data_IF_220830236455
#
_entry.id   IF_220830236455
#
_cell.length_a   1.000
_cell.length_b   1.000
_cell.length_c   1.000
_cell.angle_alpha   90.00
_cell.angle_beta   90.00
_cell.angle_gamma   90.00
#
_symmetry.space_group_name_H-M   'P 1'
#
loop_
_entity.id
_entity.type
_entity.pdbx_description
1 polymer ?
#
# COMPACT_ATOMS: atom_id res chain seq x y z
N UNK A 1 17.70 -29.34 28.94
CA UNK A 1 17.67 -27.75 28.03
C UNK A 1 18.02 -26.52 28.50
N UNK A 2 17.11 -26.12 29.98
CA UNK A 2 17.05 -24.78 30.36
C UNK A 2 18.64 -24.55 30.77
N UNK A 3 19.79 -25.16 31.33
CA UNK A 3 20.68 -25.16 31.70
C UNK A 3 21.78 -25.69 30.72
N UNK A 4 21.18 -25.25 29.66
CA UNK A 4 22.12 -25.47 28.10
C UNK A 4 23.22 -24.05 28.02
N UNK A 5 24.48 -24.03 27.84
CA UNK A 5 25.19 -22.74 27.78
C UNK A 5 24.65 -22.21 26.35
N UNK A 6 24.70 -22.81 25.47
CA UNK A 6 24.26 -22.54 23.87
C UNK A 6 22.90 -22.37 23.45
N UNK A 7 22.03 -22.57 24.89
CA UNK A 7 20.62 -22.27 24.44
C UNK A 7 19.90 -20.88 23.58
N UNK A 8 21.00 -19.83 23.82
CA UNK A 8 20.13 -18.57 23.17
C UNK A 8 20.63 -18.83 21.66
N UNK A 9 21.33 -19.61 21.13
CA UNK A 9 21.47 -20.07 19.69
C UNK A 9 20.78 -21.87 19.32
N UNK A 10 20.16 -21.60 20.27
CA UNK A 10 19.98 -23.52 19.87
C UNK A 10 18.02 -23.21 18.66
N UNK A 11 18.19 -24.44 17.93
CA UNK A 11 17.22 -24.18 16.69
C UNK A 11 15.82 -25.07 17.63
N UNK A 12 15.93 -25.18 18.70
CA UNK A 12 14.77 -25.49 19.55
C UNK A 12 13.93 -24.82 19.65
N UNK A 13 12.83 -24.68 19.68
CA UNK A 13 11.89 -23.51 19.49
C UNK A 13 11.41 -23.64 21.67
N UNK A 14 11.47 -22.69 22.40
CA UNK A 14 10.73 -22.74 23.54
C UNK A 14 9.52 -22.37 23.54
N UNK A 15 8.99 -22.97 24.81
CA UNK A 15 7.54 -23.16 24.92
C UNK A 15 7.09 -22.05 24.68
N UNK A 16 5.49 -22.12 23.94
CA UNK A 16 4.94 -21.05 23.66
C UNK A 16 4.11 -20.33 24.60
N UNK A 17 3.97 -21.19 26.33
CA UNK A 17 3.59 -20.39 27.40
C UNK A 17 4.58 -19.36 28.10
N UNK A 18 5.12 -18.48 27.49
CA UNK A 18 5.59 -17.42 27.86
C UNK A 18 5.22 -16.19 27.51
N UNK A 19 4.87 -15.70 29.35
CA UNK A 19 4.79 -14.20 29.71
C UNK A 19 5.54 -13.51 28.81
N UNK A 20 4.98 -12.12 28.37
CA UNK A 20 5.27 -11.43 27.72
C UNK A 20 6.47 -10.66 28.11
N UNK A 21 7.74 -11.53 27.97
CA UNK A 21 8.89 -10.40 28.40
C UNK A 21 9.91 -11.56 28.95
N UNK A 22 9.27 -12.94 29.08
CA UNK A 22 9.99 -14.02 30.06
C UNK A 22 11.11 -14.73 29.09
N UNK A 23 12.28 -15.10 30.12
CA UNK A 23 13.51 -15.19 29.18
C UNK A 23 13.26 -17.20 28.98
N UNK A 24 13.86 -17.55 27.60
CA UNK A 24 13.96 -18.89 27.65
C UNK A 24 13.87 -20.25 28.52
N UNK A 25 14.65 -19.68 29.50
CA UNK A 25 15.10 -20.57 30.76
C UNK A 25 14.09 -20.79 31.75
N UNK A 26 13.07 -19.82 31.88
CA UNK A 26 11.92 -19.46 33.11
C UNK A 26 10.71 -19.98 32.71
N UNK A 27 10.77 -20.34 30.96
CA UNK A 27 9.30 -20.48 30.29
C UNK A 27 8.80 -21.72 30.86
N UNK A 28 7.80 -22.47 30.97
CA UNK A 28 7.22 -23.36 31.65
C UNK A 28 6.74 -24.08 30.08
N UNK A 29 7.09 -25.65 30.29
CA UNK A 29 6.69 -26.66 29.14
C UNK A 29 7.78 -26.99 28.38
N UNK A 30 7.63 -28.09 27.51
CA UNK A 30 8.78 -28.30 26.62
C UNK A 30 9.33 -27.76 25.35
N UNK A 31 10.97 -28.37 24.99
CA UNK A 31 11.40 -27.41 24.40
C UNK A 31 11.03 -28.34 23.20
N UNK A 32 10.47 -27.93 22.06
CA UNK A 32 10.12 -28.75 20.65
C UNK A 32 11.25 -28.43 19.40
N UNK A 33 11.52 -29.61 18.62
CA UNK A 33 12.50 -29.35 17.57
C UNK A 33 11.48 -29.64 16.51
N UNK A 34 10.72 -28.20 15.81
CA UNK A 34 10.11 -28.37 14.58
C UNK A 34 10.74 -28.51 13.66
N UNK A 35 10.99 -29.69 12.95
CA UNK A 35 11.11 -29.83 11.25
C UNK A 35 10.20 -29.91 10.58
N UNK A 36 9.29 -29.44 10.23
CA UNK A 36 8.22 -29.80 9.45
C UNK A 36 8.73 -29.25 7.62
N UNK A 37 8.26 -29.85 6.68
CA UNK A 37 8.71 -29.59 5.35
C UNK A 37 8.26 -27.96 5.36
N UNK A 38 7.17 -27.25 5.62
CA UNK A 38 6.46 -26.27 5.79
C UNK A 38 7.29 -25.28 6.51
N UNK A 39 8.40 -25.38 7.96
CA UNK A 39 8.84 -24.66 8.44
C UNK A 39 9.94 -24.69 7.64
N UNK A 40 10.98 -25.96 6.99
CA UNK A 40 12.13 -25.92 5.98
C UNK A 40 12.30 -24.65 5.00
N UNK A 41 10.59 -25.15 3.79
CA UNK A 41 10.21 -24.48 2.96
C UNK A 41 10.63 -22.91 3.18
N UNK A 42 9.98 -22.38 4.41
CA UNK A 42 9.78 -21.08 4.85
C UNK A 42 11.19 -20.46 5.03
N UNK A 43 11.75 -21.07 6.10
CA UNK A 43 13.21 -20.95 6.09
C UNK A 43 14.06 -21.04 4.91
N UNK A 44 14.13 -21.36 3.47
CA UNK A 44 14.70 -21.41 2.31
C UNK A 44 14.21 -20.33 1.59
N UNK A 45 12.91 -20.00 1.73
CA UNK A 45 12.57 -18.60 1.59
C UNK A 45 12.86 -17.37 2.27
N UNK A 46 12.74 -17.38 3.14
CA UNK A 46 13.96 -16.03 4.16
C UNK A 46 15.00 -16.08 3.80
N UNK A 47 15.58 -16.93 3.21
CA UNK A 47 17.49 -17.29 3.13
C UNK A 47 17.10 -16.64 1.31
N UNK A 48 16.03 -16.93 0.43
CA UNK A 48 16.10 -16.58 -0.89
C UNK A 48 15.77 -14.97 -0.87
N UNK A 49 14.61 -14.70 0.31
CA UNK A 49 14.98 -13.42 0.55
C UNK A 49 15.58 -12.11 0.39
N UNK A 50 17.04 -12.72 0.96
CA UNK A 50 17.92 -12.10 1.33
C UNK A 50 18.84 -11.40 0.01
N UNK A 51 18.53 -12.42 -1.30
CA UNK A 51 19.43 -12.17 -2.55
C UNK A 51 18.97 -11.23 -3.06
N UNK A 52 20.08 -10.69 -3.69
CA UNK A 52 19.40 -8.98 -4.53
C UNK A 52 18.85 -9.38 -5.63
N UNK A 53 18.77 -10.34 -6.47
CA UNK A 53 17.91 -11.26 -7.52
C UNK A 53 16.38 -10.81 -6.95
N UNK A 54 16.67 -11.62 -5.92
CA UNK A 54 14.75 -11.53 -5.77
C UNK A 54 14.56 -10.55 -4.85
N UNK A 55 15.62 -9.29 -4.01
CA UNK A 55 14.75 -7.84 -3.92
C UNK A 55 14.50 -7.46 -4.98
N UNK A 56 15.04 -7.20 -6.03
CA UNK A 56 15.07 -6.61 -7.28
C UNK A 56 13.53 -6.74 -7.94
N UNK A 57 13.31 -8.39 -8.17
CA UNK A 57 12.12 -8.41 -8.17
C UNK A 57 10.75 -8.36 -7.61
N UNK A 58 11.65 -8.14 -6.28
CA UNK A 58 10.33 -8.27 -5.40
C UNK A 58 9.82 -6.41 -5.19
N UNK A 59 11.30 -5.49 -5.60
CA UNK A 59 10.87 -4.15 -5.84
C UNK A 59 9.14 -3.88 -6.02
N UNK A 60 9.08 -4.35 -6.73
CA UNK A 60 7.49 -3.87 -7.73
C UNK A 60 6.44 -4.16 -7.17
N UNK A 61 6.24 -5.10 -6.38
CA UNK A 61 5.06 -5.92 -5.78
C UNK A 61 5.18 -5.21 -4.30
N UNK A 62 6.36 -4.79 -3.96
CA UNK A 62 6.03 -4.03 -3.08
C UNK A 62 5.96 -2.44 -2.45
N UNK A 63 5.86 -1.90 -4.15
CA UNK A 63 5.74 -0.85 -4.73
C UNK A 63 4.08 -0.62 -4.66
N UNK A 64 3.44 -1.46 -4.95
CA UNK A 64 1.95 -1.89 -5.50
C UNK A 64 1.10 -2.14 -4.11
N UNK A 65 1.93 -2.69 -3.18
CA UNK A 65 1.59 -2.85 -1.53
C UNK A 65 1.78 -1.72 -0.41
N UNK A 66 2.73 -0.60 -1.23
CA UNK A 66 2.76 0.24 -0.56
C UNK A 66 2.28 1.53 -0.86
N UNK A 67 1.30 1.25 -2.03
CA UNK A 67 0.71 2.14 -2.73
C UNK A 67 -1.07 1.83 -2.16
N UNK A 68 -1.75 0.35 -2.00
CA UNK A 68 -2.69 0.24 -1.60
C UNK A 68 -2.54 0.48 0.13
N UNK A 69 -1.59 0.50 0.66
CA UNK A 69 -1.37 0.65 1.71
C UNK A 69 -1.89 2.13 2.01
N UNK A 70 -1.31 2.99 1.40
CA UNK A 70 -1.27 4.73 1.49
C UNK A 70 -2.76 4.82 1.31
N UNK A 71 -3.55 4.30 0.16
CA UNK A 71 -4.39 4.51 -0.32
C UNK A 71 -5.51 4.06 1.30
N UNK A 72 -5.57 2.72 1.79
CA UNK A 72 -6.36 2.28 2.59
C UNK A 72 -6.07 3.37 3.88
N UNK A 73 -4.77 3.60 4.16
CA UNK A 73 -5.22 4.28 5.73
C UNK A 73 -4.75 5.96 5.42
N UNK A 74 -4.34 6.52 4.56
CA UNK A 74 -4.26 8.33 4.51
C UNK A 74 -5.63 8.22 3.00
N UNK A 75 -6.31 8.13 2.61
CA UNK A 75 -7.29 8.07 1.54
C UNK A 75 -8.56 7.42 1.98
N UNK A 76 -8.93 6.63 2.88
CA UNK A 76 -9.69 6.16 3.37
C UNK A 76 -10.33 4.98 2.88
N UNK A 77 -9.41 4.20 1.78
CA UNK A 77 -10.04 3.72 0.74
C UNK A 77 -10.61 2.06 1.30
N UNK A 78 -10.31 1.73 2.36
CA UNK A 78 -10.98 0.48 3.29
C UNK A 78 -12.35 1.04 3.79
N UNK A 79 -12.91 2.01 3.89
CA UNK A 79 -13.81 2.17 4.60
C UNK A 79 -15.22 3.07 3.48
N UNK A 80 -15.45 3.11 2.44
CA UNK A 80 -16.33 4.34 1.49
C UNK A 80 -17.79 4.11 1.96
N UNK A 81 -18.46 5.72 2.22
CA UNK A 81 -19.32 5.91 2.50
C UNK A 81 -20.35 5.75 2.17
N UNK A 82 -20.09 5.90 0.30
CA UNK A 82 -20.79 5.30 -0.85
C UNK A 82 -20.81 4.08 -1.20
N UNK A 83 -22.25 3.70 -1.77
CA UNK A 83 -23.16 2.47 -2.29
C UNK A 83 -23.09 2.05 -3.75
N UNK A 84 -23.31 1.05 -3.81
CA UNK A 84 -23.35 1.16 -5.64
C UNK A 84 -22.31 1.28 -6.55
N UNK A 85 -22.16 0.41 -7.23
CA UNK A 85 -20.29 0.45 -8.49
C UNK A 85 -20.05 1.74 -8.97
N UNK A 86 -20.94 2.05 -9.59
CA UNK A 86 -20.77 3.65 -10.51
C UNK A 86 -20.38 4.91 -8.86
N UNK A 87 -20.86 5.21 -7.76
CA UNK A 87 -20.50 6.07 -6.85
C UNK A 87 -19.12 5.21 -6.19
N UNK A 88 -19.34 4.10 -6.04
CA UNK A 88 -17.81 3.49 -5.86
C UNK A 88 -16.63 3.82 -6.53
N UNK A 89 -16.68 3.41 -7.41
CA UNK A 89 -16.05 3.74 -8.69
C UNK A 89 -16.22 5.13 -8.84
N UNK A 90 -16.40 6.12 -8.78
CA UNK A 90 -16.39 7.21 -8.60
C UNK A 90 -15.67 8.17 -7.69
N UNK A 91 -15.91 7.37 -6.14
CA UNK A 91 -15.06 7.72 -5.30
C UNK A 91 -13.56 7.49 -5.00
N UNK A 92 -13.43 5.95 -5.79
CA UNK A 92 -11.84 5.33 -5.68
C UNK A 92 -11.40 5.94 -6.72
N UNK A 93 -12.10 6.41 -7.74
CA UNK A 93 -10.97 7.33 -8.50
C UNK A 93 -10.44 8.78 -8.01
N UNK A 94 -11.50 9.86 -7.12
CA UNK A 94 -11.47 10.23 -6.45
C UNK A 94 -9.65 10.21 -5.57
N UNK A 95 -9.99 9.29 -4.79
CA UNK A 95 -8.87 9.02 -3.81
C UNK A 95 -7.42 8.83 -4.48
N UNK A 96 -7.74 8.12 -5.58
CA UNK A 96 -6.54 7.52 -6.17
C UNK A 96 -5.78 9.03 -6.94
N UNK A 97 -6.35 10.09 -7.45
CA UNK A 97 -5.93 11.06 -8.06
C UNK A 97 -5.36 12.28 -6.54
N UNK A 98 -6.16 12.25 -5.49
CA UNK A 98 -5.71 12.66 -4.30
C UNK A 98 -4.70 12.33 -4.03
N UNK A 99 -4.22 10.85 -3.84
CA UNK A 99 -3.08 10.23 -3.84
C UNK A 99 -1.65 10.68 -4.93
N UNK A 100 -2.04 10.75 -5.98
CA UNK A 100 -1.35 10.79 -7.00
C UNK A 100 -0.76 12.62 -7.02
N UNK A 101 -1.88 13.48 -7.06
CA UNK A 101 -1.57 14.89 -6.61
C UNK A 101 -0.52 14.85 -4.93
N UNK A 102 -1.09 13.84 -4.50
CA UNK A 102 0.08 14.43 -2.99
C UNK A 102 1.30 13.64 -3.53
N UNK A 103 1.72 12.71 -3.59
CA UNK A 103 3.10 12.10 -4.08
C UNK A 103 3.96 13.45 -5.34
N UNK A 104 2.94 13.42 -6.71
CA UNK A 104 3.41 14.55 -6.75
C UNK A 104 3.95 15.78 -6.19
N UNK A 105 3.40 16.86 -5.42
CA UNK A 105 3.70 17.80 -4.86
C UNK A 105 4.94 17.47 -3.83
N UNK A 106 5.03 16.43 -3.56
CA UNK A 106 6.47 15.73 -2.51
C UNK A 106 7.73 15.54 -3.48
N UNK A 107 6.99 15.40 -4.68
CA UNK A 107 8.24 14.94 -5.81
C UNK A 107 8.53 16.91 -6.12
N UNK A 108 7.86 17.55 -6.36
CA UNK A 108 7.81 18.37 -7.12
C UNK A 108 8.52 19.70 -5.75
N UNK A 109 8.56 19.32 -4.78
CA UNK A 109 9.20 20.16 -3.56
C UNK A 109 10.49 19.69 -3.17
N UNK A 110 11.35 18.54 -3.60
CA UNK A 110 12.31 17.80 -4.08
C UNK A 110 13.01 18.62 -5.07
N UNK A 111 12.50 19.10 -6.25
CA UNK A 111 13.07 20.07 -7.29
C UNK A 111 12.27 21.42 -7.68
N UNK A 112 12.67 22.30 -7.73
CA UNK A 112 12.47 23.99 -7.90
C UNK A 112 11.93 24.22 -9.37
N UNK A 113 12.36 23.27 -10.06
CA UNK A 113 12.32 23.16 -11.59
C UNK A 113 10.69 22.72 -11.97
N UNK A 114 10.65 21.75 -10.88
CA UNK A 114 9.18 21.01 -11.55
C UNK A 114 7.85 21.77 -10.87
N UNK A 115 8.31 22.55 -10.16
CA UNK A 115 6.84 23.12 -9.30
C UNK A 115 6.51 24.49 -10.43
N UNK A 116 6.85 25.39 -11.40
CA UNK A 116 6.81 26.30 -12.14
C UNK A 116 6.52 25.81 -13.65
N UNK A 117 6.49 24.33 -13.67
CA UNK A 117 6.20 23.81 -14.91
C UNK A 117 4.19 23.09 -14.68
N UNK A 118 4.18 23.14 -13.65
CA UNK A 118 3.20 21.99 -13.17
C UNK A 118 2.14 23.12 -12.87
N UNK A 119 2.07 24.59 -12.46
CA UNK A 119 1.55 25.04 -12.39
C UNK A 119 0.72 26.17 -13.26
N UNK A 120 1.71 25.69 -14.21
CA UNK A 120 1.06 26.63 -15.35
C UNK A 120 0.09 25.29 -16.10
N UNK A 121 0.47 24.15 -16.38
CA UNK A 121 -0.65 23.14 -16.66
C UNK A 121 -1.41 22.74 -15.74
N UNK A 122 -1.66 22.80 -14.37
CA UNK A 122 -2.77 22.70 -13.45
C UNK A 122 -3.56 23.96 -13.90
N UNK A 123 -3.40 25.51 -14.31
CA UNK A 123 -4.20 26.56 -14.39
C UNK A 123 -4.65 25.98 -15.94
N UNK A 124 -4.01 25.76 -16.82
CA UNK A 124 -4.08 25.33 -18.22
C UNK A 124 -5.34 24.27 -18.19
N UNK A 125 -5.25 23.44 -17.30
CA UNK A 125 -6.30 22.09 -17.42
C UNK A 125 -7.31 22.48 -16.67
N UNK A 126 -7.25 23.47 -15.62
CA UNK A 126 -8.59 23.54 -15.26
C UNK A 126 -9.15 24.87 -15.98
N UNK A 127 -8.91 25.79 -16.23
CA UNK A 127 -8.98 26.93 -17.35
C UNK A 127 -9.96 26.05 -18.53
N UNK A 128 -9.20 25.56 -19.16
CA UNK A 128 -9.46 24.07 -20.16
C UNK A 128 -10.89 23.53 -19.81
N UNK A 129 -10.74 22.64 -18.88
CA UNK A 129 -12.22 22.14 -18.49
C UNK A 129 -12.88 22.89 -17.91
N UNK A 130 -12.70 24.33 -17.11
CA UNK A 130 -13.89 25.24 -17.13
C UNK A 130 -14.16 26.15 -18.34
N UNK A 131 -13.85 26.17 -19.26
CA UNK A 131 -14.46 26.19 -20.50
C UNK A 131 -15.31 25.33 -20.90
N UNK A 132 -14.92 24.21 -20.93
CA UNK A 132 -15.37 22.89 -21.57
C UNK A 132 -17.29 22.96 -20.54
N UNK A 133 -17.06 23.19 -19.28
CA UNK A 133 -17.85 23.17 -18.24
C UNK A 133 -19.03 24.21 -18.26
N UNK A 134 -18.54 25.57 -18.87
CA UNK A 134 -19.30 26.49 -19.09
C UNK A 134 -20.63 26.36 -19.78
N UNK A 135 -21.03 25.53 -20.57
CA UNK A 135 -22.33 25.31 -20.67
C UNK A 135 -23.51 24.74 -19.98
N UNK A 136 -23.19 24.45 -18.70
CA UNK A 136 -23.94 23.92 -18.30
C UNK A 136 -24.73 24.47 -16.97
N UNK A 137 -24.31 25.42 -16.99
CA UNK A 137 -25.29 27.15 -16.14
C UNK A 137 -26.49 26.91 -17.13
N UNK A 138 -27.69 25.87 -17.09
CA UNK A 138 -28.70 26.59 -17.10
C UNK A 138 -29.72 25.59 -18.12
N UNK A 139 -29.30 24.97 -19.22
CA UNK A 139 -29.85 24.07 -20.09
C UNK A 139 -29.93 22.66 -19.94
N UNK A 140 -30.37 21.83 -19.71
CA UNK A 140 -30.46 20.37 -20.06
C UNK A 140 -30.67 19.95 -21.23
N UNK A 141 -29.81 19.27 -22.13
CA UNK A 141 -29.64 18.88 -23.52
C UNK A 141 -30.80 17.61 -23.66
N UNK A 142 -31.60 17.61 -24.51
CA UNK A 142 -32.50 16.50 -25.11
C UNK A 142 -31.89 15.50 -25.26
N UNK A 143 -32.62 14.12 -24.90
CA UNK A 143 -32.42 13.28 -25.78
C UNK A 143 -31.96 12.68 -26.93
N UNK A 144 -32.58 13.38 -27.72
CA UNK A 144 -31.93 13.82 -29.48
C UNK A 144 -30.37 14.04 -29.69
N UNK A 145 -30.26 14.90 -28.83
CA UNK A 145 -28.77 15.64 -28.92
C UNK A 145 -27.59 15.17 -28.16
N UNK A 146 -28.11 13.90 -26.98
CA UNK A 146 -27.02 12.89 -27.22
C UNK A 146 -27.21 11.44 -27.65
N UNK A 147 -27.98 11.33 -28.69
CA UNK A 147 -27.48 10.05 -29.67
C UNK A 147 -27.12 10.47 -30.71
N UNK A 148 -26.65 12.17 -31.39
CA UNK A 148 -26.35 12.11 -32.10
C UNK A 148 -24.61 12.63 -31.86
N UNK A 149 -23.77 12.37 -31.03
CA UNK A 149 -23.13 12.84 -30.63
C UNK A 149 -21.92 11.28 -30.42
#
# INVERSE_FOLDING_TARGET
CRRCPILETCPVRAPNHRNKGELPRETAGNFRLEITPALRLRDDMLLKQQTREWKDDYQIRSGVEATMSELKRAHGLGRLRVRGLARVHFAVVCKVTACNIKRWAKAASASPMARLGLLKLVIRLINEFCVDWTPLNGRRPSIAEIQAA
#
